data_IF_765354565587
#
_entry.id   IF_765354565587
#
_cell.length_a   1.000
_cell.length_b   1.000
_cell.length_c   1.000
_cell.angle_alpha   90.00
_cell.angle_beta   90.00
_cell.angle_gamma   90.00
#
_symmetry.space_group_name_H-M   'P 1'
#
loop_
_entity.id
_entity.type
_entity.pdbx_description
1 polymer ?
#
# COMPACT_ATOMS: atom_id res chain seq x y z
N UNK A 1 34.49 -31.63 53.17
CA UNK A 1 33.63 -32.74 53.92
C UNK A 1 32.38 -32.96 54.01
N UNK A 2 31.74 -33.45 53.15
CA UNK A 2 30.47 -34.24 53.85
C UNK A 2 29.09 -33.91 53.87
N UNK A 3 27.87 -33.80 53.75
CA UNK A 3 26.78 -34.50 53.14
C UNK A 3 25.62 -34.45 52.49
N UNK A 4 25.43 -34.60 50.89
CA UNK A 4 24.55 -35.39 50.64
C UNK A 4 23.34 -36.47 51.50
N UNK A 5 22.24 -36.03 51.49
CA UNK A 5 20.99 -37.27 51.11
C UNK A 5 19.64 -36.28 51.68
N UNK A 6 18.51 -36.81 51.06
CA UNK A 6 18.35 -37.79 49.57
C UNK A 6 16.46 -37.74 49.99
N UNK A 7 16.13 -37.81 49.11
CA UNK A 7 14.81 -38.49 48.63
C UNK A 7 13.14 -38.00 49.57
N UNK A 8 12.54 -37.83 48.82
CA UNK A 8 10.98 -38.35 48.33
C UNK A 8 10.50 -39.07 46.88
N UNK A 9 10.94 -40.28 46.68
CA UNK A 9 10.29 -41.18 47.47
C UNK A 9 9.01 -41.01 46.65
N UNK A 10 8.68 -41.46 44.85
CA UNK A 10 8.46 -42.55 44.59
C UNK A 10 6.79 -42.95 45.26
N UNK A 11 5.93 -42.79 44.53
CA UNK A 11 4.70 -43.26 44.70
C UNK A 11 3.59 -42.41 43.81
N UNK A 12 2.87 -42.52 42.54
CA UNK A 12 2.54 -43.91 41.99
C UNK A 12 2.19 -43.76 40.24
N UNK A 13 2.96 -44.49 39.78
CA UNK A 13 2.59 -44.66 38.07
C UNK A 13 1.44 -45.98 38.25
N UNK A 14 1.13 -45.47 36.39
CA UNK A 14 0.29 -46.60 35.97
C UNK A 14 -1.45 -46.21 36.16
N UNK A 15 -2.17 -47.00 35.30
CA UNK A 15 -3.35 -47.17 34.79
C UNK A 15 -4.66 -45.99 35.07
N UNK A 16 -5.19 -45.56 33.34
CA UNK A 16 -6.24 -46.55 32.88
C UNK A 16 -6.67 -45.33 31.71
N UNK A 17 -5.84 -45.63 30.30
CA UNK A 17 -6.29 -46.37 29.10
C UNK A 17 -7.97 -46.92 29.20
N UNK A 18 -8.45 -45.34 28.61
CA UNK A 18 -9.41 -45.60 27.66
C UNK A 18 -9.57 -45.12 26.89
N UNK A 19 -9.60 -46.43 25.72
CA UNK A 19 -10.14 -46.56 24.57
C UNK A 19 -11.42 -45.59 24.35
N UNK A 20 -12.22 -44.99 23.39
CA UNK A 20 -13.11 -44.08 22.77
C UNK A 20 -13.20 -44.56 21.10
N UNK A 21 -13.34 -45.51 21.02
CA UNK A 21 -13.58 -45.52 19.15
C UNK A 21 -14.67 -45.88 19.15
N UNK A 22 -15.66 -45.02 18.06
CA UNK A 22 -16.79 -45.78 17.49
C UNK A 22 -18.58 -45.07 17.70
N UNK A 23 -18.91 -44.29 17.14
CA UNK A 23 -19.70 -44.40 15.78
C UNK A 23 -21.28 -44.60 16.74
N UNK A 24 -22.43 -43.79 15.93
CA UNK A 24 -23.14 -42.87 15.60
C UNK A 24 -24.55 -42.39 15.51
N UNK A 25 -25.41 -41.48 14.84
CA UNK A 25 -26.69 -41.39 14.47
C UNK A 25 -26.88 -40.05 15.46
N UNK A 26 -27.43 -39.08 14.45
CA UNK A 26 -28.85 -38.80 14.80
C UNK A 26 -28.87 -37.97 13.31
N UNK A 27 -30.05 -37.71 12.37
CA UNK A 27 -30.65 -37.22 11.65
C UNK A 27 -32.04 -37.00 11.93
N UNK A 28 -32.83 -36.10 12.05
CA UNK A 28 -32.92 -34.99 10.77
C UNK A 28 -33.89 -33.90 11.16
N UNK A 29 -33.83 -32.71 9.96
CA UNK A 29 -34.88 -31.75 10.25
C UNK A 29 -35.74 -31.06 10.73
N UNK A 30 -36.14 -29.79 10.47
CA UNK A 30 -37.63 -28.89 10.63
C UNK A 30 -37.25 -27.49 10.56
N UNK A 31 -38.11 -27.12 9.47
CA UNK A 31 -38.34 -25.91 8.64
C UNK A 31 -37.78 -24.74 9.25
N UNK A 32 -37.34 -23.97 8.10
CA UNK A 32 -38.26 -22.60 7.25
C UNK A 32 -38.24 -21.52 8.44
N UNK A 33 -37.34 -20.33 7.69
CA UNK A 33 -37.43 -19.21 7.89
C UNK A 33 -38.17 -18.30 9.24
N UNK A 34 -37.21 -17.58 9.67
CA UNK A 34 -37.27 -16.13 9.47
C UNK A 34 -36.10 -14.94 9.94
N UNK A 35 -35.59 -14.10 10.36
CA UNK A 35 -34.58 -13.06 10.27
C UNK A 35 -33.06 -12.81 10.63
N UNK A 36 -32.74 -12.44 9.34
CA UNK A 36 -31.92 -11.29 9.29
C UNK A 36 -30.84 -10.99 10.15
N UNK A 37 -29.70 -11.46 10.28
CA UNK A 37 -28.86 -9.87 9.77
C UNK A 37 -27.03 -10.56 10.08
N UNK A 38 -26.34 -10.47 9.08
CA UNK A 38 -24.91 -10.59 8.85
C UNK A 38 -24.37 -12.03 9.49
N UNK A 39 -23.46 -12.42 8.55
CA UNK A 39 -23.15 -13.50 8.94
C UNK A 39 -22.08 -13.37 7.51
N UNK A 40 -20.90 -13.73 7.52
CA UNK A 40 -19.99 -13.40 6.52
C UNK A 40 -20.05 -15.23 5.18
N UNK A 41 -20.12 -14.53 4.51
CA UNK A 41 -20.27 -15.42 2.96
C UNK A 41 -18.48 -15.36 2.58
N UNK A 42 -18.15 -16.43 3.38
CA UNK A 42 -17.01 -16.90 2.67
C UNK A 42 -16.91 -17.56 1.08
N UNK A 43 -16.63 -16.47 0.49
CA UNK A 43 -16.17 -16.25 -0.62
C UNK A 43 -15.02 -17.35 -1.07
N UNK A 44 -15.54 -18.73 -1.86
CA UNK A 44 -15.07 -19.78 -2.13
C UNK A 44 -14.09 -19.24 -2.81
N UNK A 45 -12.23 -19.76 -2.34
CA UNK A 45 -11.34 -19.71 -3.65
C UNK A 45 -11.78 -20.70 -4.65
N UNK A 46 -11.37 -20.08 -5.83
CA UNK A 46 -10.77 -21.65 -7.07
C UNK A 46 -9.41 -21.07 -7.13
N UNK A 47 -8.63 -21.78 -7.30
CA UNK A 47 -7.31 -22.34 -7.02
C UNK A 47 -6.45 -21.55 -7.89
N UNK A 48 -5.17 -21.41 -7.02
CA UNK A 48 -3.94 -20.63 -8.19
C UNK A 48 -2.72 -20.35 -7.06
N UNK A 49 -2.30 -21.22 -6.40
CA UNK A 49 -0.99 -21.04 -5.66
C UNK A 49 -0.40 -20.01 -5.03
N UNK A 50 -0.15 -19.46 -4.03
CA UNK A 50 0.25 -18.36 -3.46
C UNK A 50 1.71 -18.86 -2.98
N UNK A 51 2.49 -18.43 -3.66
CA UNK A 51 4.05 -18.78 -2.61
C UNK A 51 4.23 -17.66 -1.75
N UNK A 52 3.88 -16.88 -2.08
CA UNK A 52 3.95 -15.44 -0.99
C UNK A 52 3.08 -14.80 -0.19
N UNK A 53 1.57 -15.35 -0.24
CA UNK A 53 0.95 -14.99 0.36
C UNK A 53 0.35 -13.65 0.35
N UNK A 54 0.48 -13.17 -1.15
CA UNK A 54 0.04 -11.69 -1.54
C UNK A 54 -1.27 -12.31 -2.53
N UNK A 55 -2.51 -11.30 -2.08
CA UNK A 55 -3.80 -11.84 -2.70
C UNK A 55 -4.02 -11.24 -4.49
N UNK A 56 -4.56 -11.69 -5.43
CA UNK A 56 -4.82 -11.92 -6.80
C UNK A 56 -6.01 -11.33 -7.34
N UNK A 57 -6.70 -11.34 -6.32
CA UNK A 57 -7.97 -10.37 -6.59
C UNK A 57 -8.43 -8.92 -6.89
N UNK A 58 -9.25 -8.59 -7.40
CA UNK A 58 -9.51 -7.42 -8.44
C UNK A 58 -9.77 -6.45 -6.86
N UNK A 59 -10.59 -6.80 -5.83
CA UNK A 59 -10.66 -5.89 -4.89
C UNK A 59 -9.34 -5.79 -3.79
N UNK A 60 -8.46 -6.83 -3.13
CA UNK A 60 -7.37 -6.52 -2.88
C UNK A 60 -6.66 -5.55 -3.81
N UNK A 61 -6.15 -5.47 -5.44
CA UNK A 61 -5.76 -4.43 -5.76
C UNK A 61 -6.50 -3.26 -5.91
N UNK A 62 -7.81 -2.68 -5.70
CA UNK A 62 -7.91 -1.88 -5.59
C UNK A 62 -7.91 -0.88 -4.09
N UNK A 63 -8.37 -2.11 -2.84
CA UNK A 63 -7.84 -1.00 -1.81
C UNK A 63 -6.48 -0.95 -1.89
N UNK A 64 -5.69 -2.00 -2.23
CA UNK A 64 -4.13 -1.37 -2.15
C UNK A 64 -4.05 -0.32 -2.91
N UNK A 65 -4.26 -0.37 -4.29
CA UNK A 65 -3.49 0.76 -4.58
C UNK A 65 -4.46 2.51 -4.32
N UNK A 66 -5.17 1.94 -3.73
CA UNK A 66 -5.67 3.19 -2.97
C UNK A 66 -5.02 3.62 -1.30
N UNK A 67 -4.90 2.70 -0.57
CA UNK A 67 -3.86 2.81 0.55
C UNK A 67 -2.38 2.86 -0.09
N UNK A 68 -1.69 2.21 -1.08
CA UNK A 68 -0.32 3.36 -1.32
C UNK A 68 -0.51 4.65 -2.04
N UNK A 69 -1.46 5.05 -2.50
CA UNK A 69 -1.80 6.32 -2.72
C UNK A 69 -2.28 6.78 -1.67
N UNK A 70 -2.67 6.98 -0.51
CA UNK A 70 -2.36 7.72 0.47
C UNK A 70 -1.72 7.92 1.35
N UNK A 71 -0.66 6.87 1.32
CA UNK A 71 0.52 6.39 2.56
C UNK A 71 1.65 6.37 2.33
N UNK A 72 1.81 5.97 0.95
CA UNK A 72 3.06 5.69 -0.10
C UNK A 72 3.86 6.25 -1.45
N UNK A 73 3.06 7.09 -1.63
CA UNK A 73 3.40 7.86 -3.31
C UNK A 73 4.36 9.69 -2.89
N UNK A 74 4.18 9.99 -1.32
CA UNK A 74 4.80 10.62 -0.63
C UNK A 74 6.11 10.35 -1.31
N UNK A 75 6.73 9.46 -0.65
CA UNK A 75 8.07 9.06 -0.60
C UNK A 75 8.50 8.02 -1.65
N UNK A 76 7.55 7.72 -2.57
CA UNK A 76 7.81 5.76 -2.63
C UNK A 76 7.15 5.65 -4.17
N UNK A 77 8.38 5.93 -5.27
CA UNK A 77 7.71 5.57 -6.84
C UNK A 77 8.37 3.87 -7.09
N UNK A 78 7.43 3.49 -8.26
CA UNK A 78 7.32 1.95 -8.20
C UNK A 78 9.05 1.59 -9.23
N UNK A 79 9.06 2.40 -10.36
CA UNK A 79 10.43 2.32 -11.14
C UNK A 79 11.74 3.28 -10.87
N UNK A 80 11.27 4.28 -9.64
CA UNK A 80 12.86 4.76 -9.52
C UNK A 80 12.45 5.51 -8.14
N UNK A 81 14.00 5.39 -7.28
CA UNK A 81 14.14 6.21 -6.19
C UNK A 81 13.76 8.14 -5.94
N UNK A 82 12.88 8.03 -5.44
CA UNK A 82 12.59 9.56 -4.77
C UNK A 82 12.94 9.81 -3.52
N UNK A 83 12.04 9.68 -2.62
CA UNK A 83 12.84 9.77 -1.15
C UNK A 83 13.12 8.29 -0.34
N UNK A 84 12.25 7.25 -0.78
CA UNK A 84 12.76 6.15 -0.31
C UNK A 84 13.51 5.15 -1.80
N UNK A 85 13.34 3.96 -1.86
CA UNK A 85 14.19 3.15 -2.38
C UNK A 85 12.45 2.79 -4.13
N UNK A 86 13.10 2.79 -4.56
CA UNK A 86 11.69 2.01 -6.21
C UNK A 86 11.49 0.67 -5.25
N UNK A 87 9.71 0.91 -5.33
CA UNK A 87 9.10 -0.62 -4.76
C UNK A 87 9.12 -1.60 -6.08
N UNK A 88 8.95 -1.45 -7.06
CA UNK A 88 8.93 -2.51 -8.25
C UNK A 88 9.46 -3.37 -7.96
N UNK A 89 8.77 -4.95 -7.87
CA UNK A 89 9.06 -6.43 -7.22
C UNK A 89 9.74 -6.24 -5.72
N UNK A 90 9.36 -5.49 -4.76
CA UNK A 90 10.15 -5.61 -3.93
C UNK A 90 9.58 -7.03 -2.66
N UNK A 91 8.63 -7.63 -3.05
CA UNK A 91 8.02 -8.51 -2.82
C UNK A 91 9.13 -9.67 -3.28
N UNK A 92 9.76 -10.02 -4.33
CA UNK A 92 10.86 -10.59 -4.57
C UNK A 92 12.10 -10.19 -4.21
N UNK A 93 12.08 -9.60 -3.28
CA UNK A 93 13.63 -8.69 -2.64
C UNK A 93 13.70 -9.09 -0.79
N UNK A 94 12.50 -9.44 -0.25
CA UNK A 94 12.35 -10.15 0.89
C UNK A 94 11.18 -10.81 1.07
N UNK A 95 11.22 -11.05 2.15
CA UNK A 95 9.75 -12.19 2.69
C UNK A 95 8.67 -11.02 3.57
N UNK A 96 7.61 -11.58 2.70
CA UNK A 96 6.40 -10.60 3.36
C UNK A 96 6.22 -10.73 4.48
N UNK A 97 6.64 -11.58 6.00
CA UNK A 97 6.40 -10.89 7.25
C UNK A 97 7.06 -10.19 7.71
N UNK A 98 8.80 -10.14 6.71
CA UNK A 98 9.47 -9.17 7.19
C UNK A 98 8.81 -7.64 6.89
N UNK A 99 8.28 -7.65 5.66
CA UNK A 99 8.11 -6.41 4.51
C UNK A 99 6.97 -5.96 5.76
N UNK A 100 6.03 -7.03 6.29
CA UNK A 100 5.07 -6.16 6.62
C UNK A 100 5.50 -5.99 8.46
N UNK A 101 5.93 -6.22 8.77
CA UNK A 101 6.60 -5.50 10.32
C UNK A 101 7.52 -4.28 9.72
N UNK A 102 8.29 -4.14 8.99
CA UNK A 102 8.96 -3.42 8.43
C UNK A 102 8.28 -2.07 7.98
N UNK A 103 6.89 -1.83 7.13
CA UNK A 103 6.27 -1.05 7.02
C UNK A 103 5.18 -0.85 8.25
N UNK A 104 4.85 -1.47 8.76
CA UNK A 104 4.05 -1.00 9.89
C UNK A 104 5.03 0.17 10.79
N UNK A 105 6.09 -0.55 11.63
CA UNK A 105 7.31 0.02 12.10
C UNK A 105 8.39 0.14 11.88
N UNK A 106 9.32 0.61 10.76
CA UNK A 106 10.75 0.04 10.33
C UNK A 106 11.55 0.88 11.24
N UNK A 107 11.62 1.89 12.41
CA UNK A 107 12.24 2.22 13.39
C UNK A 107 12.54 1.19 14.16
N UNK A 108 11.47 0.22 14.92
CA UNK A 108 11.23 -0.72 15.28
C UNK A 108 12.39 -1.98 15.05
N UNK A 109 12.19 -2.20 13.94
CA UNK A 109 13.23 -3.56 12.80
C UNK A 109 14.55 -2.59 12.92
N UNK A 110 14.65 -1.13 12.65
CA UNK A 110 16.17 -1.22 13.07
C UNK A 110 16.94 -0.96 14.35
N UNK A 111 15.85 -0.74 15.11
CA UNK A 111 16.63 -1.16 16.51
C UNK A 111 16.59 -2.45 17.24
N UNK A 112 15.87 -3.52 16.40
CA UNK A 112 15.87 -4.93 17.07
C UNK A 112 17.48 -5.25 16.35
N UNK A 113 18.18 -6.32 17.43
CA UNK A 113 19.60 -6.52 16.64
C UNK A 113 19.49 -7.74 15.58
N UNK A 114 18.72 -8.50 15.51
CA UNK A 114 18.54 -9.79 14.98
C UNK A 114 17.96 -9.50 13.18
N UNK A 115 16.66 -8.26 13.71
CA UNK A 115 16.37 -7.86 12.10
C UNK A 115 16.75 -6.63 11.65
N UNK A 116 17.69 -6.30 12.43
CA UNK A 116 18.33 -4.68 11.99
C UNK A 116 19.54 -4.42 10.71
N UNK A 117 20.12 -5.90 10.49
CA UNK A 117 21.45 -5.94 9.35
C UNK A 117 21.30 -5.16 8.14
N UNK A 118 20.14 -5.51 7.89
CA UNK A 118 19.31 -5.02 6.58
C UNK A 118 18.84 -3.37 6.15
N UNK A 119 18.17 -3.68 7.55
CA UNK A 119 17.01 -2.07 7.81
C UNK A 119 17.81 -0.92 8.35
N UNK A 120 18.95 -1.17 8.97
CA UNK A 120 20.22 -0.36 9.42
C UNK A 120 20.86 0.58 8.45
N UNK A 121 21.49 -0.75 7.49
CA UNK A 121 21.95 -0.22 6.43
C UNK A 121 21.29 0.25 5.43
N UNK A 122 19.93 -0.05 4.84
CA UNK A 122 19.29 0.89 4.23
C UNK A 122 19.06 2.01 4.93
N UNK A 123 18.32 2.20 6.04
CA UNK A 123 18.19 3.44 6.79
C UNK A 123 19.58 4.93 6.25
N UNK A 124 20.89 4.00 6.62
CA UNK A 124 21.90 5.12 6.43
C UNK A 124 21.98 5.02 5.05
N UNK A 125 21.97 4.50 3.93
CA UNK A 125 22.04 4.59 2.48
C UNK A 125 20.83 5.82 2.07
N UNK A 126 19.49 5.55 2.79
CA UNK A 126 18.80 6.55 2.58
C UNK A 126 18.87 7.78 3.32
N UNK A 127 20.03 8.12 3.51
CA UNK A 127 20.12 9.34 4.38
C UNK A 127 19.40 9.87 5.88
N UNK A 128 18.99 8.73 6.88
CA UNK A 128 18.53 8.32 8.16
C UNK A 128 17.14 8.74 7.82
N UNK A 129 16.47 8.72 6.78
CA UNK A 129 15.07 9.69 6.76
C UNK A 129 14.38 8.22 7.18
N UNK A 130 13.33 8.66 8.24
CA UNK A 130 12.85 8.07 8.87
C UNK A 130 11.37 8.06 8.03
N UNK A 131 11.00 6.50 8.09
CA UNK A 131 9.67 6.13 7.25
C UNK A 131 8.75 6.60 8.42
N UNK A 132 7.27 6.74 8.28
CA UNK A 132 6.69 6.71 9.16
C UNK A 132 5.67 5.91 9.76
N UNK A 133 5.16 5.64 10.95
CA UNK A 133 4.97 4.21 11.49
C UNK A 133 3.28 4.21 11.04
N UNK A 134 2.82 3.05 10.41
CA UNK A 134 1.79 2.66 9.91
C UNK A 134 1.09 1.37 10.93
N UNK A 135 1.35 1.48 12.42
CA UNK A 135 0.81 0.42 12.73
C UNK A 135 -0.81 0.58 12.66
N UNK A 136 -1.44 1.23 12.80
CA UNK A 136 -2.38 1.45 11.98
C UNK A 136 -3.19 0.25 10.69
N UNK A 137 -2.55 0.14 10.13
CA UNK A 137 -2.56 -0.52 8.95
C UNK A 137 -2.19 -1.97 9.41
N UNK A 138 -3.46 -2.60 9.14
CA UNK A 138 -3.81 -4.16 8.97
C UNK A 138 -2.51 -4.96 8.09
N UNK A 139 -2.23 -6.37 8.72
CA UNK A 139 -1.79 -7.24 8.00
C UNK A 139 -2.17 -7.22 6.77
N UNK A 140 -3.42 -7.35 6.54
CA UNK A 140 -4.69 -7.69 5.16
C UNK A 140 -4.24 -6.60 4.40
N UNK A 141 -4.19 -5.21 5.38
CA UNK A 141 -4.60 -4.08 4.34
C UNK A 141 -2.84 -3.85 3.49
N UNK A 142 -1.43 -4.47 4.13
CA UNK A 142 -0.26 -4.18 3.51
C UNK A 142 -0.22 -5.61 2.25
N UNK A 143 -1.04 -6.71 2.15
CA UNK A 143 -1.11 -7.74 1.70
C UNK A 143 -1.61 -6.96 0.35
N UNK A 144 -2.92 -6.25 0.44
CA UNK A 144 -3.55 -5.62 -0.35
C UNK A 144 -2.57 -4.57 -1.40
N UNK A 145 -2.06 -3.77 -0.46
CA UNK A 145 -1.05 -2.97 -1.01
C UNK A 145 0.19 -3.56 -1.85
N UNK A 146 0.87 -4.99 -1.06
CA UNK A 146 1.70 -5.83 -2.30
C UNK A 146 1.34 -6.03 -3.75
N UNK A 147 -0.41 -6.52 -3.69
CA UNK A 147 -1.42 -6.62 -4.42
C UNK A 147 -1.25 -5.97 -5.54
N UNK A 148 -1.12 -5.09 -5.39
CA UNK A 148 -0.87 -3.83 -6.41
C UNK A 148 0.60 -3.07 -6.92
N UNK A 149 1.52 -3.40 -5.95
CA UNK A 149 2.73 -3.44 -6.02
C UNK A 149 3.11 -4.46 -7.12
N UNK A 150 3.08 -5.48 -6.72
CA UNK A 150 3.01 -6.78 -7.75
C UNK A 150 2.64 -6.77 -9.01
N UNK A 151 1.38 -6.08 -9.13
CA UNK A 151 0.64 -6.17 -10.61
C UNK A 151 1.45 -4.97 -11.18
N UNK A 152 1.45 -4.02 -10.48
CA UNK A 152 1.89 -2.33 -11.39
C UNK A 152 3.88 -2.80 -11.80
N UNK A 153 4.42 -3.40 -10.80
CA UNK A 153 5.70 -4.07 -11.29
C UNK A 153 6.13 -4.76 -12.44
N UNK A 154 4.82 -5.92 -12.74
CA UNK A 154 4.78 -6.34 -13.93
C UNK A 154 4.61 -5.48 -15.14
N UNK A 155 3.56 -4.51 -14.86
CA UNK A 155 3.14 -3.52 -16.12
C UNK A 155 4.60 -2.51 -16.38
N UNK A 156 5.42 -2.62 -15.82
CA UNK A 156 6.74 -1.60 -15.89
C UNK A 156 7.62 -2.27 -16.59
N UNK A 157 7.89 -3.54 -16.08
CA UNK A 157 8.76 -4.27 -17.19
C UNK A 157 8.62 -4.76 -18.57
N UNK A 158 7.38 -5.06 -18.96
CA UNK A 158 6.28 -4.90 -20.39
C UNK A 158 6.87 -3.86 -20.94
N UNK A 159 6.78 -2.81 -20.35
CA UNK A 159 7.06 -1.29 -20.95
C UNK A 159 8.82 -0.74 -20.95
N UNK A 160 9.22 -1.95 -21.04
CA UNK A 160 11.18 -1.60 -21.39
C UNK A 160 11.17 -2.95 -22.41
N UNK A 161 10.56 -3.91 -22.39
CA UNK A 161 9.96 -4.96 -23.83
C UNK A 161 10.22 -3.85 -24.77
N UNK A 162 9.48 -3.24 -25.00
CA UNK A 162 9.05 -2.58 -26.34
C UNK A 162 9.61 -1.32 -26.52
N UNK A 163 11.23 -0.76 -25.92
CA UNK A 163 11.67 0.33 -26.16
C UNK A 163 13.35 0.02 -26.70
N UNK A 164 13.29 -1.69 -26.77
CA UNK A 164 14.46 -1.82 -27.09
C UNK A 164 14.72 -2.60 -28.55
N UNK A 165 13.49 -1.96 -29.65
CA UNK A 165 13.36 -2.37 -31.12
C UNK A 165 13.41 -1.07 -31.74
N UNK A 166 13.75 0.12 -31.56
CA UNK A 166 14.61 0.94 -32.93
C UNK A 166 15.58 1.68 -32.59
N UNK A 167 16.87 1.53 -33.05
CA UNK A 167 18.13 2.27 -33.13
C UNK A 167 17.82 2.63 -34.47
N UNK A 168 18.51 4.22 -34.65
CA UNK A 168 18.92 4.29 -36.11
C UNK A 168 18.56 5.87 -36.25
N UNK A 169 19.31 7.07 -36.97
CA UNK A 169 18.55 7.72 -37.32
C UNK A 169 18.07 9.11 -37.24
N UNK A 170 18.75 10.09 -36.99
CA UNK A 170 18.23 11.89 -36.65
C UNK A 170 18.93 12.33 -38.30
N UNK A 171 18.03 12.91 -38.87
CA UNK A 171 18.33 13.97 -39.87
C UNK A 171 16.96 14.92 -40.17
N UNK A 172 17.02 16.00 -39.87
CA UNK A 172 16.29 17.10 -40.55
C UNK A 172 15.52 17.14 -41.63
N UNK A 173 13.94 17.30 -41.92
CA UNK A 173 13.90 18.30 -43.19
C UNK A 173 12.41 19.09 -42.63
N UNK A 174 12.40 20.59 -42.61
CA UNK A 174 11.05 21.28 -43.10
C UNK A 174 11.27 21.72 -44.38
N UNK A 175 10.08 22.61 -45.09
CA UNK A 175 8.91 22.62 -44.65
C UNK A 175 8.25 22.68 -46.16
N UNK A 176 7.02 22.10 -46.47
CA UNK A 176 5.78 23.23 -47.35
C UNK A 176 4.57 23.00 -47.43
N UNK A 177 3.97 24.21 -47.25
CA UNK A 177 2.85 24.75 -47.23
C UNK A 177 1.68 24.06 -48.00
N UNK A 178 0.54 23.68 -48.00
CA UNK A 178 -0.38 24.88 -47.46
C UNK A 178 -1.62 24.13 -47.31
N UNK A 179 -2.57 25.07 -47.10
CA UNK A 179 -4.26 24.83 -47.42
C UNK A 179 -4.81 23.81 -47.28
N UNK A 180 -5.90 23.72 -46.49
CA UNK A 180 -7.47 24.48 -46.98
C UNK A 180 -8.30 23.90 -45.37
N UNK A 181 -8.93 25.73 -45.26
CA UNK A 181 -10.80 25.40 -45.42
C UNK A 181 -11.29 24.73 -44.42
N UNK A 182 -12.11 25.69 -43.61
CA UNK A 182 -13.39 26.23 -42.92
C UNK A 182 -14.09 25.09 -42.06
N UNK A 183 -14.08 25.91 -40.86
CA UNK A 183 -15.46 26.07 -39.96
C UNK A 183 -16.64 24.93 -39.95
N UNK A 184 -17.18 24.48 -38.52
CA UNK A 184 -17.85 25.19 -38.00
C UNK A 184 -18.30 24.23 -36.69
N UNK A 185 -18.25 24.60 -35.23
CA UNK A 185 -19.05 25.21 -34.35
C UNK A 185 -20.26 24.58 -34.43
N UNK A 186 -20.40 23.61 -32.75
CA UNK A 186 -21.55 23.50 -31.87
C UNK A 186 -20.87 23.17 -31.06
N UNK A 187 -21.15 24.29 -29.87
CA UNK A 187 -22.00 24.55 -29.07
C UNK A 187 -22.67 23.12 -28.14
N UNK A 188 -21.92 23.22 -26.65
CA UNK A 188 -23.12 22.90 -25.41
C UNK A 188 -21.92 22.28 -24.37
N UNK A 189 -21.88 23.12 -23.31
CA UNK A 189 -22.36 22.81 -21.66
C UNK A 189 -21.66 21.25 -21.35
N UNK A 190 -20.50 21.22 -20.65
CA UNK A 190 -20.54 20.50 -18.76
C UNK A 190 -18.93 21.49 -18.81
N UNK A 191 -19.64 21.55 -17.34
CA UNK A 191 -18.43 22.62 -16.52
C UNK A 191 -17.62 21.36 -16.02
N UNK A 192 -16.58 21.73 -17.37
CA UNK A 192 -14.59 21.48 -16.59
C UNK A 192 -14.52 22.16 -15.78
N UNK A 193 -14.76 22.18 -14.34
CA UNK A 193 -14.00 22.73 -13.57
C UNK A 193 -12.27 22.40 -13.53
N UNK A 194 -11.73 22.89 -14.16
CA UNK A 194 -10.28 22.51 -13.97
C UNK A 194 -9.34 22.93 -12.77
N UNK A 195 -9.42 21.61 -12.44
CA UNK A 195 -8.04 21.95 -11.16
C UNK A 195 -7.36 22.85 -10.46
N UNK A 196 -6.42 23.49 -12.23
CA UNK A 196 -5.63 24.54 -12.16
C UNK A 196 -6.14 25.88 -11.43
N UNK A 197 -7.61 26.16 -11.97
CA UNK A 197 -8.45 27.43 -11.50
C UNK A 197 -8.73 27.55 -10.04
N UNK A 198 -8.58 26.05 -9.31
CA UNK A 198 -9.00 26.20 -7.92
C UNK A 198 -8.01 26.50 -6.90
N UNK A 199 -6.12 26.18 -7.44
CA UNK A 199 -4.82 26.24 -6.75
C UNK A 199 -5.17 27.72 -6.80
N UNK A 200 -5.12 28.12 -8.76
CA UNK A 200 -4.94 29.78 -8.81
C UNK A 200 -6.05 30.47 -7.94
N UNK A 201 -6.84 30.03 -8.02
CA UNK A 201 -7.77 31.27 -7.55
C UNK A 201 -7.58 31.24 -5.38
N UNK A 202 -7.04 30.31 -5.15
CA UNK A 202 -6.47 29.72 -3.73
C UNK A 202 -5.69 31.34 -3.51
N UNK A 203 -4.80 30.94 -4.44
CA UNK A 203 -3.37 31.75 -4.17
C UNK A 203 -3.49 33.07 -4.66
N UNK A 204 -4.35 33.41 -5.04
CA UNK A 204 -4.86 35.14 -5.61
C UNK A 204 -5.59 35.44 -5.07
N UNK A 205 -6.59 34.56 -3.85
CA UNK A 205 -8.17 34.96 -2.80
C UNK A 205 -6.79 35.40 -1.52
N UNK A 206 -6.11 34.49 -0.86
CA UNK A 206 -5.44 34.63 0.09
C UNK A 206 -4.42 36.36 -0.34
N UNK A 207 -3.48 36.17 -1.24
CA UNK A 207 -2.91 37.15 -1.69
C UNK A 207 -3.82 39.00 -1.77
N UNK A 208 -5.36 38.79 -1.96
CA UNK A 208 -6.23 39.65 -1.70
C UNK A 208 -6.58 39.91 -0.56
N UNK A 209 -6.88 39.05 0.33
CA UNK A 209 -7.09 38.96 2.24
C UNK A 209 -6.01 39.69 2.81
N UNK A 210 -4.93 39.18 2.43
CA UNK A 210 -3.46 39.93 3.02
C UNK A 210 -3.49 41.24 2.85
N UNK A 211 -3.88 41.74 1.24
CA UNK A 211 -3.54 43.12 1.25
C UNK A 211 -4.17 43.98 1.72
N UNK A 212 -5.76 43.36 1.83
CA UNK A 212 -6.99 43.55 2.53
C UNK A 212 -6.49 44.13 3.89
N UNK A 213 -6.41 43.28 4.55
CA UNK A 213 -5.88 43.00 6.08
C UNK A 213 -4.65 43.95 6.50
N UNK A 214 -3.96 43.85 5.55
CA UNK A 214 -2.71 45.23 5.71
C UNK A 214 -3.29 46.46 5.55
N UNK A 215 -4.33 46.66 4.50
CA UNK A 215 -4.28 47.90 4.25
C UNK A 215 -5.73 48.30 5.64
N UNK A 216 -6.45 47.38 5.90
CA UNK A 216 -7.15 47.90 7.53
C UNK A 216 -6.26 48.17 8.29
N UNK A 217 -5.29 47.31 8.54
CA UNK A 217 -4.25 47.51 9.97
C UNK A 217 -3.84 48.93 9.63
N UNK A 218 -3.26 49.34 8.15
CA UNK A 218 -2.34 50.79 7.87
C UNK A 218 -3.75 51.55 8.43
N UNK A 219 -5.05 51.53 8.17
CA UNK A 219 -6.33 52.68 8.14
C UNK A 219 -6.55 52.35 9.81
N UNK A 220 -6.20 51.50 10.55
CA UNK A 220 -6.54 51.43 11.66
C UNK A 220 -5.29 52.28 12.64
N UNK A 221 -4.35 52.53 12.45
CA UNK A 221 -3.29 53.09 12.64
C UNK A 221 -3.24 54.77 12.23
N UNK A 222 -3.99 55.19 11.31
CA UNK A 222 -4.11 56.27 11.16
C UNK A 222 -5.30 57.28 11.65
N UNK A 223 -6.41 55.68 12.65
CA UNK A 223 -7.64 56.35 12.79
C UNK A 223 -7.26 57.05 14.91
N UNK A 224 -5.88 56.39 14.68
CA UNK A 224 -5.61 57.13 16.48
C UNK A 224 -4.31 57.95 16.39
#
# INVERSE_FOLDING_TARGET
MKKQGYKFCTVGLIILFISFLGTPVFSQSTTSDDQTAQDVAAATNPAGQVPDGIPDDEGSYTNGRSLFNQHCTACHALGKQIIGPALASVHNRRPMDWLVKFIQNSQQVISEADTSDYASVLFKQYNNQVMPNFEFLSRDDILDIMAYIKTESVSETAGVSSAMSSETESVQQEPSAGDDVYSQKDDSDAEGVNLGMIMGGLVVGVLLVVVILVALRKRSKQNV
#
